data_IF_872527772047
#
_entry.id   IF_872527772047
#
_cell.length_a   1.000
_cell.length_b   1.000
_cell.length_c   1.000
_cell.angle_alpha   90.00
_cell.angle_beta   90.00
_cell.angle_gamma   90.00
#
_symmetry.space_group_name_H-M   'P 1'
#
loop_
_entity.id
_entity.type
_entity.pdbx_description
1 polymer ?
#
# COMPACT_ATOMS: atom_id res chain seq x y z
N UNK A 1 -0.04 23.22 3.04
CA UNK A 1 -0.25 22.15 2.49
C UNK A 1 1.42 21.81 1.99
N UNK A 2 1.82 20.86 2.06
CA UNK A 2 3.55 20.24 1.54
C UNK A 2 2.90 19.46 -0.07
N UNK A 3 3.42 19.85 -0.60
CA UNK A 3 3.89 18.63 -2.05
C UNK A 3 4.91 17.40 -1.75
N UNK A 4 4.10 16.40 -2.50
CA UNK A 4 5.13 15.28 -1.86
C UNK A 4 5.38 14.67 -3.13
N UNK A 5 6.60 13.82 -3.08
CA UNK A 5 6.49 13.22 -4.28
C UNK A 5 7.26 11.60 -4.73
N UNK A 6 6.33 10.99 -4.89
CA UNK A 6 6.47 9.59 -4.93
C UNK A 6 6.69 8.84 -6.40
N UNK A 7 7.31 7.64 -6.31
CA UNK A 7 7.67 6.98 -7.29
C UNK A 7 6.87 5.69 -7.59
N UNK A 8 6.33 5.07 -8.55
CA UNK A 8 5.98 3.88 -8.65
C UNK A 8 6.95 2.83 -9.13
N UNK A 9 6.84 1.18 -8.53
CA UNK A 9 7.38 0.12 -8.78
C UNK A 9 6.97 -1.11 -8.91
N UNK A 10 7.12 -2.31 -9.56
CA UNK A 10 6.08 -3.02 -10.08
C UNK A 10 6.69 -4.32 -10.07
N UNK A 11 6.49 -5.40 -9.33
CA UNK A 11 7.13 -6.55 -8.66
C UNK A 11 7.36 -7.46 -9.96
N UNK A 12 6.46 -7.40 -10.66
CA UNK A 12 6.64 -7.86 -12.27
C UNK A 12 7.31 -7.58 -12.84
N UNK A 13 7.63 -6.19 -13.25
CA UNK A 13 8.44 -5.65 -14.20
C UNK A 13 9.62 -5.99 -13.94
N UNK A 14 10.61 -5.42 -12.27
CA UNK A 14 11.45 -5.35 -11.91
C UNK A 14 12.23 -6.28 -10.73
N UNK A 15 13.10 -6.52 -10.69
CA UNK A 15 14.00 -7.29 -9.81
C UNK A 15 14.00 -6.20 -8.39
N UNK A 16 13.94 -7.26 -7.18
CA UNK A 16 14.41 -5.93 -5.93
C UNK A 16 15.66 -5.53 -5.82
N UNK A 17 16.73 -5.89 -6.92
CA UNK A 17 17.73 -5.20 -6.80
C UNK A 17 17.51 -3.80 -7.77
N UNK A 18 16.58 -4.08 -9.33
CA UNK A 18 16.62 -3.09 -10.03
C UNK A 18 15.72 -1.49 -9.37
N UNK A 19 14.98 -2.57 -8.34
CA UNK A 19 13.77 -1.46 -7.33
C UNK A 19 14.98 -0.53 -6.22
N UNK A 20 15.93 -1.41 -5.58
CA UNK A 20 16.91 -1.11 -4.92
C UNK A 20 17.69 0.51 -5.46
N UNK A 21 17.90 0.00 -6.34
CA UNK A 21 18.95 1.24 -7.28
C UNK A 21 18.34 2.18 -7.50
N UNK A 22 16.86 2.35 -7.98
CA UNK A 22 15.68 2.92 -8.62
C UNK A 22 15.62 4.10 -7.12
N UNK A 23 14.92 3.31 -5.75
CA UNK A 23 14.70 3.91 -4.85
C UNK A 23 15.92 4.88 -3.94
N UNK A 24 16.96 4.19 -4.62
CA UNK A 24 18.68 5.19 -3.95
C UNK A 24 18.51 6.38 -4.66
N UNK A 25 18.24 6.19 -6.04
CA UNK A 25 18.15 7.28 -6.97
C UNK A 25 17.13 8.04 -6.66
N UNK A 26 15.96 7.62 -6.82
CA UNK A 26 14.51 8.87 -6.13
C UNK A 26 14.68 9.61 -5.18
N UNK A 27 15.27 8.95 -3.90
CA UNK A 27 15.54 9.76 -3.05
C UNK A 27 16.55 10.56 -2.78
N UNK A 28 17.56 10.53 -3.59
CA UNK A 28 18.83 11.64 -4.05
C UNK A 28 18.33 12.72 -4.41
N UNK A 29 16.71 12.26 -5.15
CA UNK A 29 16.22 13.79 -5.59
C UNK A 29 15.04 14.38 -4.43
N UNK A 30 15.05 13.75 -3.21
CA UNK A 30 14.06 14.62 -2.56
C UNK A 30 12.26 13.58 -2.40
N UNK A 31 12.40 12.41 -3.26
CA UNK A 31 11.09 11.61 -3.41
C UNK A 31 11.10 10.86 -2.16
N UNK A 32 9.93 10.41 -1.19
CA UNK A 32 9.90 10.36 0.24
C UNK A 32 8.47 8.90 -0.46
N UNK A 33 7.82 8.57 -1.47
CA UNK A 33 6.56 7.83 -1.07
C UNK A 33 6.91 7.12 -2.33
N UNK A 34 6.64 5.71 -2.34
CA UNK A 34 6.57 4.50 -3.32
C UNK A 34 5.11 3.74 -3.29
N UNK A 35 4.91 3.92 -4.30
CA UNK A 35 3.69 3.49 -4.65
C UNK A 35 3.53 1.42 -5.31
N UNK A 36 3.37 0.67 -4.79
CA UNK A 36 3.47 -0.60 -5.65
C UNK A 36 1.96 -1.06 -5.89
N UNK A 37 1.77 -1.86 -7.26
CA UNK A 37 0.87 -3.00 -6.77
C UNK A 37 1.11 -4.18 -6.43
N UNK A 38 0.34 -4.60 -5.22
CA UNK A 38 0.45 -6.07 -4.36
C UNK A 38 -0.43 -6.96 -5.15
N UNK A 39 -0.93 -6.92 -6.27
CA UNK A 39 -2.08 -7.88 -6.82
C UNK A 39 -0.68 -8.87 -7.94
N UNK A 40 0.08 -8.02 -8.14
CA UNK A 40 1.01 -9.22 -9.45
C UNK A 40 1.72 -10.09 -8.75
N UNK A 41 2.41 -9.68 -7.48
CA UNK A 41 3.42 -11.00 -6.60
C UNK A 41 2.41 -12.46 -7.09
N UNK A 42 3.03 -13.43 -7.40
CA UNK A 42 2.60 -14.72 -7.42
C UNK A 42 2.54 -15.40 -6.28
N UNK A 43 2.39 -16.41 -5.82
CA UNK A 43 2.79 -17.41 -4.63
C UNK A 43 1.88 -17.35 -3.64
N UNK A 44 2.17 -18.21 -2.54
CA UNK A 44 1.50 -18.48 -0.61
C UNK A 44 1.60 -16.92 -0.90
N UNK A 45 0.87 -16.78 0.35
CA UNK A 45 0.72 -15.69 1.37
C UNK A 45 1.64 -15.54 1.94
N UNK A 46 2.96 -16.70 2.17
CA UNK A 46 4.15 -16.40 2.88
C UNK A 46 5.13 -15.81 2.25
N UNK A 47 4.96 -16.26 0.99
CA UNK A 47 5.76 -15.53 0.05
C UNK A 47 5.03 -14.02 -0.58
N UNK A 48 3.89 -14.32 -0.71
CA UNK A 48 3.79 -12.14 -1.00
C UNK A 48 4.53 -11.61 0.37
N UNK A 49 4.39 -11.94 1.50
CA UNK A 49 4.36 -11.45 2.21
C UNK A 49 5.87 -11.00 2.67
N UNK A 50 6.73 -12.40 2.35
CA UNK A 50 7.94 -12.16 2.34
C UNK A 50 8.80 -11.21 1.59
N UNK A 51 7.99 -10.75 -0.05
CA UNK A 51 8.33 -10.16 -0.54
C UNK A 51 8.39 -8.69 -0.83
N UNK A 52 6.89 -8.15 0.08
CA UNK A 52 6.27 -6.88 0.40
C UNK A 52 7.51 -6.37 1.94
N UNK A 53 7.87 -7.33 2.66
CA UNK A 53 8.85 -6.76 3.75
C UNK A 53 9.72 -6.73 2.81
N UNK A 54 10.76 -7.40 2.36
CA UNK A 54 12.04 -6.49 1.71
C UNK A 54 11.55 -5.42 1.09
N UNK A 55 10.67 -5.74 0.44
CA UNK A 55 10.38 -4.20 -0.56
C UNK A 55 10.52 -3.28 0.51
N UNK A 56 9.43 -3.12 1.54
CA UNK A 56 9.09 -2.08 2.35
C UNK A 56 10.65 -1.87 3.34
N UNK A 57 12.11 -2.70 3.44
CA UNK A 57 12.79 -2.79 4.12
C UNK A 57 13.57 -1.65 3.15
N UNK A 58 13.85 -2.02 1.78
CA UNK A 58 14.35 -1.53 0.92
C UNK A 58 13.90 0.28 0.96
N UNK A 59 12.65 0.65 0.48
CA UNK A 59 12.12 1.90 0.37
C UNK A 59 12.45 2.44 1.54
N UNK A 60 12.24 1.84 3.42
CA UNK A 60 12.25 2.55 4.71
C UNK A 60 14.36 3.05 4.72
N UNK A 61 14.48 1.96 4.25
CA UNK A 61 16.08 2.76 4.44
C UNK A 61 16.78 4.10 3.38
N UNK A 62 15.44 4.58 2.72
CA UNK A 62 15.95 5.55 2.11
C UNK A 62 14.58 6.45 2.85
N UNK A 63 14.49 6.18 3.66
CA UNK A 63 13.20 6.97 4.17
C UNK A 63 11.75 7.47 3.30
N UNK A 64 11.63 6.57 2.94
CA UNK A 64 9.99 6.47 1.71
C UNK A 64 9.49 5.60 2.49
N UNK A 65 8.17 6.23 2.47
CA UNK A 65 7.02 4.95 3.48
C UNK A 65 6.26 4.38 1.63
N UNK A 66 5.74 3.43 1.94
CA UNK A 66 5.56 2.38 0.94
C UNK A 66 3.61 2.35 0.78
N UNK A 67 3.16 2.71 -0.05
CA UNK A 67 1.39 2.82 -0.60
C UNK A 67 1.60 1.43 -0.72
N UNK A 68 0.56 0.13 -0.69
CA UNK A 68 0.19 -0.94 -1.29
C UNK A 68 -1.26 -0.81 -1.72
N UNK A 69 -1.33 -0.90 -3.62
CA UNK A 69 -2.25 -1.16 -4.06
C UNK A 69 -3.45 -2.45 -3.59
N UNK A 70 -4.66 -2.16 -2.83
CA UNK A 70 -4.77 -3.55 -2.68
C UNK A 70 -6.68 -3.47 -2.63
N UNK A 71 -6.99 -4.49 -2.39
CA UNK A 71 -8.35 -4.33 -2.16
C UNK A 71 -9.32 -5.46 -1.92
N UNK A 72 -10.55 -5.63 -0.98
CA UNK A 72 -10.88 -6.47 0.09
C UNK A 72 -10.22 -8.12 -0.55
N UNK A 73 -10.52 -8.50 -1.72
CA UNK A 73 -9.73 -9.81 -2.10
C UNK A 73 -8.58 -10.28 -1.72
N UNK A 74 -7.47 -9.16 -1.77
CA UNK A 74 -6.12 -8.82 -0.99
C UNK A 74 -6.04 -9.24 0.04
N UNK A 75 -6.99 -8.24 0.79
CA UNK A 75 -7.00 -8.47 2.34
C UNK A 75 -7.08 -9.81 2.76
N UNK A 76 -8.51 -10.50 2.12
CA UNK A 76 -8.91 -11.84 2.89
C UNK A 76 -7.78 -12.89 2.30
N UNK A 77 -6.67 -12.97 1.36
CA UNK A 77 -5.93 -13.66 0.64
C UNK A 77 -5.06 -13.67 2.05
N UNK A 78 -4.83 -12.33 2.40
CA UNK A 78 -3.82 -12.09 3.18
C UNK A 78 -4.59 -12.70 4.73
N UNK A 79 -5.23 -12.81 5.48
CA UNK A 79 -5.66 -13.01 6.31
C UNK A 79 -6.26 -11.62 7.34
N UNK A 80 -6.29 -10.74 6.30
CA UNK A 80 -6.49 -9.46 6.73
C UNK A 80 -8.10 -9.50 6.74
N UNK A 81 -8.63 -8.41 7.50
CA UNK A 81 -9.71 -7.43 6.77
C UNK A 81 -9.92 -5.96 7.75
N UNK A 82 -11.08 -5.33 7.80
CA UNK A 82 -11.21 -3.72 8.60
C UNK A 82 -10.83 -4.14 9.56
N UNK A 83 -10.74 -5.06 10.73
CA UNK A 83 -10.31 -4.71 11.71
C UNK A 83 -8.78 -5.42 12.30
N UNK A 84 -8.38 -6.33 11.80
CA UNK A 84 -7.17 -6.81 11.65
C UNK A 84 -6.01 -6.47 10.35
N UNK A 85 -5.41 -5.24 10.42
CA UNK A 85 -4.39 -5.29 9.50
C UNK A 85 -2.98 -5.23 9.88
N UNK A 86 -2.70 -6.59 10.86
CA UNK A 86 -1.32 -6.95 11.36
C UNK A 86 -0.83 -7.99 10.28
N UNK A 87 -1.50 -7.83 8.74
CA UNK A 87 -0.80 -8.77 7.78
C UNK A 87 0.29 -7.52 7.69
N UNK A 88 -0.21 -6.83 7.43
CA UNK A 88 0.35 -5.33 6.28
C UNK A 88 1.55 -4.68 7.43
N UNK A 89 1.07 -4.82 8.87
CA UNK A 89 2.21 -4.33 10.00
C UNK A 89 3.54 -4.61 9.33
N UNK A 90 3.35 -6.33 9.59
CA UNK A 90 4.63 -7.48 9.32
C UNK A 90 5.38 -7.15 8.14
N UNK A 91 4.23 -6.96 7.37
CA UNK A 91 4.51 -6.43 5.67
C UNK A 91 5.69 -5.25 5.34
N UNK A 92 5.74 -4.37 6.47
CA UNK A 92 6.08 -2.91 6.70
C UNK A 92 5.31 -1.86 6.01
N UNK A 93 4.17 -2.31 5.21
CA UNK A 93 3.08 -1.26 4.43
C UNK A 93 2.76 0.06 5.48
N UNK A 94 3.55 1.36 5.10
CA UNK A 94 2.60 2.52 5.63
C UNK A 94 1.58 2.43 5.83
N UNK A 95 0.98 2.57 4.01
CA UNK A 95 -0.28 2.63 3.60
C UNK A 95 -0.66 1.92 3.14
N UNK A 96 -2.58 1.91 3.02
CA UNK A 96 -3.24 0.58 1.97
C UNK A 96 -3.80 1.72 1.07
N UNK A 97 -3.29 1.50 -0.19
CA UNK A 97 -4.71 2.52 -0.99
C UNK A 97 -5.58 1.08 -1.36
N UNK A 98 -6.71 1.46 -1.39
CA UNK A 98 -8.00 0.46 -1.66
C UNK A 98 -8.42 1.04 -3.06
N UNK A 99 -8.14 0.19 -3.75
CA UNK A 99 -8.21 0.21 -5.73
C UNK A 99 -10.00 -0.22 -5.82
N UNK A 100 -10.38 -1.26 -4.85
CA UNK A 100 -11.85 -1.46 -4.49
C UNK A 100 -12.31 -1.52 -2.97
N UNK A 101 -12.85 -0.86 -2.69
CA UNK A 101 -13.11 -0.87 -0.76
C UNK A 101 -14.51 -1.63 -0.68
N UNK A 102 -15.07 -1.56 0.60
CA UNK A 102 -15.72 -2.59 0.95
C UNK A 102 -17.47 -2.03 0.47
N UNK A 103 -17.09 -0.76 0.51
CA UNK A 103 -18.91 0.28 -0.03
C UNK A 103 -19.71 0.22 1.09
N UNK A 104 -19.44 0.03 2.38
CA UNK A 104 -20.11 -0.29 3.77
C UNK A 104 -19.43 0.36 5.03
N UNK A 105 -19.70 0.14 6.19
CA UNK A 105 -19.55 0.56 7.21
C UNK A 105 -18.33 -0.24 7.52
N UNK A 106 -17.57 -1.04 7.00
CA UNK A 106 -16.43 -1.39 7.09
C UNK A 106 -15.12 -0.78 6.63
N UNK A 107 -15.72 0.29 5.75
CA UNK A 107 -14.12 1.17 5.16
C UNK A 107 -14.37 1.98 6.50
N UNK A 108 -14.86 2.70 7.22
CA UNK A 108 -15.24 3.45 7.95
C UNK A 108 -14.42 2.86 9.13
N UNK A 109 -14.59 1.51 9.49
CA UNK A 109 -13.78 0.48 10.36
C UNK A 109 -11.95 0.37 10.23
N UNK A 110 -11.69 0.24 8.62
CA UNK A 110 -10.87 0.31 8.04
C UNK A 110 -10.19 1.95 8.22
N UNK A 111 -10.25 2.82 7.98
CA UNK A 111 -9.86 4.05 7.84
C UNK A 111 -9.56 4.59 9.68
N UNK A 112 -10.51 4.02 10.82
CA UNK A 112 -10.32 4.42 11.64
C UNK A 112 -9.14 2.77 12.61
N UNK A 113 -8.78 2.50 11.84
CA UNK A 113 -7.78 1.35 11.98
C UNK A 113 -6.85 1.55 13.35
N UNK A 114 -6.37 1.18 14.19
CA UNK A 114 -5.46 0.71 15.61
C UNK A 114 -3.96 0.37 15.50
N UNK A 115 -3.92 0.30 13.95
CA UNK A 115 -2.78 -0.02 13.28
C UNK A 115 -1.86 0.69 13.28
N UNK A 116 -2.02 1.81 12.89
CA UNK A 116 -1.34 3.17 12.72
C UNK A 116 -1.37 3.09 10.92
N UNK A 117 -1.70 2.02 10.15
CA UNK A 117 -1.54 1.68 9.20
C UNK A 117 -2.26 2.90 8.19
N UNK A 118 -1.83 3.71 7.18
CA UNK A 118 -2.72 5.14 6.35
C UNK A 118 -3.67 4.25 5.84
N UNK A 119 -4.93 4.91 5.34
CA UNK A 119 -5.41 4.45 4.22
C UNK A 119 -6.34 5.59 2.97
N UNK A 120 -5.59 5.26 2.19
CA UNK A 120 -5.67 5.65 0.83
C UNK A 120 -7.15 5.51 -0.18
N UNK A 121 -8.52 6.15 -0.34
CA UNK A 121 -9.36 5.80 -0.84
C UNK A 121 -9.21 5.90 -2.16
N UNK A 122 -9.89 5.19 -3.35
CA UNK A 122 -9.66 5.48 -4.61
C UNK A 122 -10.53 6.68 -4.91
N UNK A 123 -9.75 7.77 -5.48
CA UNK A 123 -10.92 9.11 -5.96
C UNK A 123 -12.07 9.12 -6.82
N UNK A 124 -12.05 7.32 -7.47
CA UNK A 124 -13.41 7.27 -8.05
C UNK A 124 -14.28 7.31 -7.39
N UNK A 125 -14.59 7.33 -6.47
CA UNK A 125 -15.41 6.98 -5.24
C UNK A 125 -16.03 8.24 -4.79
N UNK A 126 -15.18 9.46 -4.94
CA UNK A 126 -15.49 10.56 -4.41
C UNK A 126 -16.88 11.23 -4.80
N UNK A 127 -16.92 10.96 -6.13
CA UNK A 127 -18.12 11.87 -6.82
C UNK A 127 -19.70 11.02 -6.33
N UNK A 128 -19.30 9.57 -5.77
CA UNK A 128 -20.31 8.45 -5.57
C UNK A 128 -20.80 9.16 -4.09
N UNK A 129 -19.93 8.88 -3.20
CA UNK A 129 -19.58 9.43 -1.60
C UNK A 129 -20.65 10.98 -1.65
N UNK A 130 -20.03 11.90 -2.58
CA UNK A 130 -20.37 13.27 -2.19
C UNK A 130 -22.01 13.06 -3.02
N UNK A 131 -22.41 12.56 -3.63
CA UNK A 131 -23.61 12.75 -3.72
C UNK A 131 -24.63 11.88 -2.63
N UNK A 132 -23.89 11.07 -2.35
CA UNK A 132 -24.99 10.28 -1.45
C UNK A 132 -24.91 10.85 0.10
N UNK A 133 -23.70 11.89 0.59
CA UNK A 133 -24.35 12.38 1.76
C UNK A 133 -24.65 14.19 1.68
N UNK A 134 -24.93 14.36 0.51
CA UNK A 134 -25.70 15.67 -0.19
C UNK A 134 -26.99 15.54 0.38
#
# INVERSE_FOLDING_TARGET
MSITLGVSVYPEQESLQQIDEYLKLASSHGFTKVFTSMFSVPGTKEEVADYFRKLTGIAHQYGMKVSGDCNTFFLEKMGADEKNLQPFVDMGIDIIRMDLCYGDERDITLINNSFGVGVEMSAAFVKPIDAAIA
#
